data_IF_600153510666
#
_entry.id   IF_600153510666
#
_cell.length_a   1.000
_cell.length_b   1.000
_cell.length_c   1.000
_cell.angle_alpha   90.00
_cell.angle_beta   90.00
_cell.angle_gamma   90.00
#
_symmetry.space_group_name_H-M   'P 1'
#
loop_
_entity.id
_entity.type
_entity.pdbx_description
1 polymer ?
#
# COMPACT_ATOMS: atom_id res chain seq x y z
N UNK A 1 11.06 10.94 -9.60
CA UNK A 1 9.38 11.41 -9.32
C UNK A 1 9.49 11.15 -8.27
N UNK A 2 9.29 12.39 -6.09
CA UNK A 2 9.54 11.66 -5.17
C UNK A 2 8.12 12.13 -4.31
N UNK A 3 7.17 12.41 -5.54
CA UNK A 3 5.73 13.11 -4.78
C UNK A 3 4.87 11.46 -4.20
N UNK A 4 4.53 10.75 -4.60
CA UNK A 4 4.04 10.02 -3.58
C UNK A 4 4.26 9.23 -2.22
N UNK A 5 5.72 9.81 -1.79
CA UNK A 5 5.94 9.43 -0.84
C UNK A 5 4.96 10.94 0.43
N UNK A 6 6.15 11.85 -0.33
CA UNK A 6 5.38 13.69 0.69
C UNK A 6 4.41 13.53 0.80
N UNK A 7 3.38 13.19 -0.13
CA UNK A 7 2.06 13.22 -0.35
C UNK A 7 1.73 12.16 1.03
N UNK A 8 1.89 11.03 0.74
CA UNK A 8 1.40 10.04 2.00
C UNK A 8 2.39 10.95 3.45
N UNK A 9 3.18 10.84 4.01
CA UNK A 9 3.66 11.51 5.04
C UNK A 9 3.00 12.71 5.28
N UNK A 10 2.14 13.68 4.34
CA UNK A 10 1.80 14.85 4.61
C UNK A 10 0.69 14.73 4.88
N UNK A 11 -0.19 13.22 4.69
CA UNK A 11 -1.51 12.95 5.35
C UNK A 11 -1.75 13.13 7.05
N UNK A 12 -2.82 13.18 7.71
CA UNK A 12 -3.45 12.89 8.95
C UNK A 12 -3.10 11.11 9.02
N UNK A 13 -3.01 10.94 10.44
CA UNK A 13 -2.92 9.34 10.63
C UNK A 13 -4.59 8.33 10.00
N UNK A 14 -5.68 9.95 10.04
CA UNK A 14 -7.04 8.72 9.62
C UNK A 14 -6.94 8.65 8.03
N UNK A 15 -6.74 9.88 7.79
CA UNK A 15 -6.29 9.36 5.70
C UNK A 15 -5.46 8.30 5.49
N UNK A 16 -4.14 8.52 6.45
CA UNK A 16 -3.06 7.50 5.96
C UNK A 16 -4.30 5.90 5.92
N UNK A 17 -4.71 5.49 6.53
CA UNK A 17 -5.59 4.43 7.72
C UNK A 17 -6.53 4.23 6.38
N UNK A 18 -7.25 5.12 5.75
CA UNK A 18 -8.07 5.35 4.80
C UNK A 18 -7.93 4.80 3.25
N UNK A 19 -6.30 5.41 2.94
CA UNK A 19 -5.55 5.23 2.13
C UNK A 19 -5.32 3.79 2.13
N UNK A 20 -4.69 3.27 3.38
CA UNK A 20 -3.76 1.40 3.52
C UNK A 20 -5.25 0.59 3.13
N UNK A 21 -6.77 0.89 3.53
CA UNK A 21 -7.90 0.03 3.53
C UNK A 21 -8.15 0.17 2.36
N UNK A 22 -8.26 1.11 1.42
CA UNK A 22 -8.55 1.04 0.60
C UNK A 22 -8.57 0.38 -0.91
N UNK A 23 -6.97 1.06 -0.58
CA UNK A 23 -6.12 -0.05 -1.32
C UNK A 23 -5.68 -1.72 -1.25
N UNK A 24 -5.71 -1.74 0.22
CA UNK A 24 -5.72 -2.99 0.44
C UNK A 24 -7.31 -3.76 -0.08
N UNK A 25 -8.20 -3.42 -0.26
CA UNK A 25 -9.62 -3.75 -0.13
C UNK A 25 -9.29 -4.34 -2.23
N UNK A 26 -9.09 -3.06 -2.50
CA UNK A 26 -9.04 -3.23 -4.22
C UNK A 26 -7.89 -4.25 -4.99
N UNK A 27 -7.28 -4.44 -3.96
CA UNK A 27 -5.83 -5.38 -4.56
C UNK A 27 -6.37 -6.63 -3.76
N UNK A 28 -7.04 -6.71 -2.94
CA UNK A 28 -7.37 -8.09 -2.23
C UNK A 28 -7.80 -9.34 -3.48
N UNK A 29 -9.06 -8.68 -4.37
CA UNK A 29 -9.47 -9.87 -5.19
C UNK A 29 -8.98 -10.22 -6.57
N UNK A 30 -7.61 -9.14 -6.44
CA UNK A 30 -6.75 -9.90 -7.97
C UNK A 30 -6.07 -10.79 -7.36
N UNK A 31 -5.43 -11.49 -8.54
CA UNK A 31 -4.13 -12.76 -8.81
C UNK A 31 -2.98 -12.56 -8.00
N UNK A 32 -2.63 -13.32 -7.11
CA UNK A 32 -1.65 -13.44 -6.13
C UNK A 32 -0.13 -12.44 -6.25
N UNK A 33 0.17 -12.90 -7.85
CA UNK A 33 1.79 -12.60 -8.32
C UNK A 33 1.42 -10.67 -8.66
N UNK A 34 0.30 -10.61 -8.62
CA UNK A 34 -0.58 -9.30 -9.39
C UNK A 34 -0.90 -8.01 -8.46
N UNK A 35 -1.01 -8.79 -7.14
CA UNK A 35 -1.26 -8.39 -5.97
C UNK A 35 0.57 -8.30 -5.31
N UNK A 36 1.24 -9.30 -6.08
CA UNK A 36 2.68 -8.75 -4.77
C UNK A 36 3.27 -7.52 -5.79
N UNK A 37 3.08 -7.81 -6.91
CA UNK A 37 3.63 -6.76 -8.32
C UNK A 37 3.26 -5.10 -7.80
N UNK A 38 2.58 -5.12 -7.44
CA UNK A 38 1.94 -3.74 -6.86
C UNK A 38 2.13 -3.55 -5.64
N UNK A 39 2.41 -4.32 -4.78
CA UNK A 39 2.99 -3.87 -3.60
C UNK A 39 4.31 -3.78 -4.03
N UNK A 40 4.75 -4.35 -4.48
CA UNK A 40 6.59 -4.08 -5.24
C UNK A 40 7.09 -2.57 -5.74
N UNK A 41 5.74 -2.08 -6.32
CA UNK A 41 5.74 -0.96 -7.31
C UNK A 41 5.65 -0.13 -5.94
N UNK A 42 4.68 -0.02 -5.46
CA UNK A 42 4.23 0.89 -4.42
C UNK A 42 5.27 1.00 -3.46
N UNK A 43 5.95 0.05 -3.06
CA UNK A 43 7.30 0.05 -2.35
C UNK A 43 8.69 0.89 -2.91
N UNK A 44 8.37 0.96 -3.91
CA UNK A 44 9.72 1.92 -4.80
C UNK A 44 8.87 2.88 -4.25
N UNK A 45 7.61 3.99 -4.40
CA UNK A 45 7.14 4.83 -4.03
C UNK A 45 7.50 5.18 -2.40
N UNK A 46 6.90 4.62 -1.76
CA UNK A 46 6.98 4.61 -0.15
C UNK A 46 6.83 2.85 0.59
N UNK A 47 8.17 2.60 1.34
CA UNK A 47 8.49 1.49 1.76
C UNK A 47 7.25 1.12 2.83
N UNK A 48 6.97 1.91 3.70
CA UNK A 48 5.59 2.60 4.83
C UNK A 48 4.50 1.50 4.29
N UNK A 49 3.80 2.67 3.32
CA UNK A 49 2.43 2.33 2.81
C UNK A 49 2.26 0.77 2.30
N UNK A 50 3.47 0.48 1.74
CA UNK A 50 3.42 -0.96 1.02
C UNK A 50 3.74 -2.45 2.09
N UNK A 51 4.26 -1.77 3.02
CA UNK A 51 4.76 -2.86 4.05
C UNK A 51 2.64 -2.44 5.27
N UNK A 52 2.34 -1.47 5.24
CA UNK A 52 0.95 -1.48 5.77
C UNK A 52 0.09 -2.05 4.67
N UNK A 53 -0.15 -2.02 3.79
CA UNK A 53 -1.13 -2.63 2.79
C UNK A 53 -0.65 -4.43 2.27
N UNK A 54 0.18 -4.54 2.65
CA UNK A 54 0.76 -5.93 2.72
C UNK A 54 0.50 -6.76 4.06
N UNK A 55 0.77 -5.75 5.53
CA UNK A 55 0.14 -6.33 6.67
C UNK A 55 -1.36 -6.64 6.39
N UNK A 56 -1.99 -5.97 6.21
CA UNK A 56 -3.54 -5.92 5.85
C UNK A 56 -4.31 -6.75 4.93
N UNK A 57 -3.65 -7.67 4.11
CA UNK A 57 -3.88 -8.40 2.97
C UNK A 57 -3.44 -9.57 3.50
N UNK A 58 -2.87 -10.08 4.70
CA UNK A 58 -2.57 -11.13 5.26
C UNK A 58 -1.57 -11.88 3.94
N UNK A 59 -0.59 -11.11 3.56
CA UNK A 59 0.65 -11.70 2.48
C UNK A 59 1.72 -11.89 3.72
N UNK A 60 0.99 -13.27 4.45
CA UNK A 60 2.26 -13.88 5.07
C UNK A 60 3.03 -14.90 4.31
N UNK A 61 4.62 -14.42 4.15
CA UNK A 61 5.49 -15.21 3.57
C UNK A 61 5.32 -16.66 3.92
#
# INVERSE_FOLDING_TARGET
MLQASSFYRAMTAAQRQDLEEAVAEDIFFLDSRLQERITALISEADVQLAENIRRRNDFTT
#
